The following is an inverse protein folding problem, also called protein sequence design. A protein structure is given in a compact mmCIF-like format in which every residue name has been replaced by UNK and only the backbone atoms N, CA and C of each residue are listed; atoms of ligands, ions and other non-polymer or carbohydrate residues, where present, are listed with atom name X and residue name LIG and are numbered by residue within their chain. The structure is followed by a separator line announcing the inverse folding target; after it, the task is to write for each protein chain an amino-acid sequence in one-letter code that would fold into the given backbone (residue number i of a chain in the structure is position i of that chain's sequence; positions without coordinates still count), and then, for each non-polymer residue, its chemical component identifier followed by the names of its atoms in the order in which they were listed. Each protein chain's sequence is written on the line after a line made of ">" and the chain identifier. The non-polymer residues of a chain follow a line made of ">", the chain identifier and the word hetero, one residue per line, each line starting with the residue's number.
data_IF_510309828550
#
_entry.id   IF_510309828550
#
_cell.length_a   1.000
_cell.length_b   1.000
_cell.length_c   1.000
_cell.angle_alpha   90.00
_cell.angle_beta   90.00
_cell.angle_gamma   90.00
#
_symmetry.space_group_name_H-M   'P 1'
#
loop_
_entity.id
_entity.type
_entity.pdbx_description
1 polymer ?
#
# COMPACT_ATOMS: atom_id res chain seq x y z
N UNK A 1 0.56 4.63 11.90
CA UNK A 1 -0.59 5.17 11.85
C UNK A 1 -1.43 4.34 12.21
N UNK A 2 -2.11 3.54 12.19
CA UNK A 2 -3.27 2.71 13.25
C UNK A 2 -2.54 2.37 14.25
N UNK A 3 -1.13 2.05 14.75
CA UNK A 3 -0.84 1.98 16.01
C UNK A 3 -0.45 3.22 16.66
N UNK A 4 -0.62 4.38 16.19
CA UNK A 4 -0.41 5.53 16.61
C UNK A 4 1.29 5.63 17.42
N UNK A 5 2.21 4.89 16.36
CA UNK A 5 3.71 4.50 16.88
C UNK A 5 4.05 5.71 15.75
N UNK A 6 3.76 6.27 14.44
CA UNK A 6 4.67 7.00 13.81
C UNK A 6 3.93 8.29 14.19
N UNK A 7 5.64 9.03 13.75
CA UNK A 7 5.98 10.19 14.45
C UNK A 7 5.78 11.13 12.52
N UNK A 8 4.99 12.01 12.54
CA UNK A 8 4.92 12.28 11.28
C UNK A 8 6.09 13.86 11.05
N UNK A 9 6.45 14.30 12.15
CA UNK A 9 7.35 15.23 11.75
C UNK A 9 8.62 14.43 11.45
N UNK A 10 8.60 13.54 11.92
CA UNK A 10 10.17 12.74 11.35
C UNK A 10 10.09 12.47 10.06
N UNK A 11 8.70 12.27 9.59
CA UNK A 11 8.24 11.68 7.98
C UNK A 11 8.60 13.30 7.26
N UNK A 12 7.50 14.53 7.72
CA UNK A 12 8.41 15.39 7.10
C UNK A 12 9.68 16.22 6.71
N UNK A 13 10.30 15.85 7.45
CA UNK A 13 11.57 16.59 7.55
C UNK A 13 12.61 15.35 6.98
N UNK A 14 11.94 14.04 6.48
CA UNK A 14 12.81 12.71 5.75
C UNK A 14 12.56 13.00 4.10
N UNK A 15 11.27 13.78 3.91
CA UNK A 15 11.00 13.91 2.13
C UNK A 15 11.14 15.78 2.56
N UNK A 16 12.15 16.52 3.17
CA UNK A 16 11.95 18.22 3.15
C UNK A 16 10.91 18.72 3.47
N UNK A 17 9.66 18.47 3.46
CA UNK A 17 8.34 19.12 4.05
C UNK A 17 8.59 20.20 5.02
N UNK A 18 8.09 21.44 4.59
CA UNK A 18 7.80 21.94 5.63
C UNK A 18 5.95 22.10 6.57
N UNK A 19 6.07 21.31 7.98
CA UNK A 19 4.52 21.31 8.06
C UNK A 19 3.88 22.81 8.19
N UNK A 20 4.66 24.28 8.16
CA UNK A 20 4.09 25.16 8.73
C UNK A 20 3.96 26.08 7.52
N UNK A 21 4.33 25.47 6.40
CA UNK A 21 3.80 26.23 4.88
C UNK A 21 2.85 25.73 4.79
N UNK A 22 2.11 27.03 3.98
CA UNK A 22 0.70 26.99 3.44
C UNK A 22 0.56 26.63 2.23
N UNK A 23 -0.51 25.51 2.29
CA UNK A 23 -0.75 24.95 0.70
C UNK A 23 -1.12 26.19 -0.38
N UNK A 24 -0.44 25.76 -1.52
CA UNK A 24 -0.74 26.58 -2.67
C UNK A 24 -2.51 26.81 -3.08
N UNK A 25 -2.87 27.88 -3.27
CA UNK A 25 -3.70 27.80 -4.14
C UNK A 25 -4.47 27.20 -4.98
N UNK A 26 -3.92 26.52 -5.70
CA UNK A 26 -3.77 25.54 -6.82
C UNK A 26 -4.22 24.29 -5.95
N UNK A 27 -3.76 24.05 -5.87
CA UNK A 27 -3.58 22.38 -4.47
C UNK A 27 -4.55 22.75 -3.90
N UNK A 28 -5.18 23.71 -2.87
CA UNK A 28 -6.79 24.29 -2.03
C UNK A 28 -7.87 23.79 -3.02
N UNK A 29 -7.75 24.45 -4.34
CA UNK A 29 -8.80 24.66 -5.77
C UNK A 29 -9.27 23.25 -6.42
N UNK A 30 -8.01 22.31 -6.30
CA UNK A 30 -8.13 20.91 -6.73
C UNK A 30 -7.98 19.92 -5.50
N UNK A 31 -8.44 20.04 -4.71
CA UNK A 31 -8.68 19.37 -3.11
C UNK A 31 -10.02 20.07 -2.89
N UNK A 32 -10.63 21.02 -3.04
CA UNK A 32 -12.12 21.82 -3.27
C UNK A 32 -13.31 20.84 -4.29
N UNK A 33 -12.74 20.80 -5.70
CA UNK A 33 -13.18 20.02 -6.74
C UNK A 33 -13.57 19.03 -6.76
N UNK A 34 -12.50 17.89 -5.96
CA UNK A 34 -12.71 16.44 -5.88
C UNK A 34 -13.77 15.96 -4.96
N UNK A 35 -14.57 16.56 -4.03
CA UNK A 35 -15.24 16.31 -2.82
C UNK A 35 -16.64 16.89 -3.30
N UNK A 36 -17.05 17.69 -4.76
CA UNK A 36 -18.52 17.91 -5.25
C UNK A 36 -19.11 16.15 -6.05
N UNK A 37 -17.96 15.24 -5.96
CA UNK A 37 -18.12 14.30 -7.30
C UNK A 37 -18.55 12.96 -6.23
N UNK A 38 -18.45 12.93 -4.87
CA UNK A 38 -18.23 11.87 -3.55
C UNK A 38 -19.81 12.25 -2.77
N UNK A 39 -20.77 13.02 -3.51
CA UNK A 39 -22.07 13.17 -2.54
C UNK A 39 -23.19 12.76 -3.56
N UNK A 40 -23.39 12.08 -4.24
CA UNK A 40 -24.52 11.18 -5.08
C UNK A 40 -24.82 9.89 -5.17
N UNK A 41 -25.56 9.89 -4.51
CA UNK A 41 -26.53 8.91 -4.12
C UNK A 41 -25.76 7.27 -3.27
N UNK A 42 -25.66 7.70 -1.82
CA UNK A 42 -26.44 6.53 -1.05
C UNK A 42 -27.34 7.29 -0.02
N UNK A 43 -28.50 8.02 -0.72
CA UNK A 43 -30.12 8.15 0.03
C UNK A 43 -30.91 7.03 -0.99
N UNK A 44 -30.96 5.56 -0.55
CA UNK A 44 -32.30 4.99 -1.01
C UNK A 44 -32.81 5.18 0.15
N UNK A 45 -34.39 6.02 0.05
CA UNK A 45 -34.78 6.06 1.00
C UNK A 45 -35.84 4.52 0.35
N UNK A 46 -36.21 4.11 1.41
CA UNK A 46 -37.24 2.84 1.42
C UNK A 46 -38.67 2.92 0.95
N UNK A 47 -39.27 2.37 -0.08
CA UNK A 47 -40.56 2.49 -0.48
C UNK A 47 -41.41 1.35 -0.77
N UNK A 48 -41.78 0.74 0.69
CA UNK A 48 -42.35 -0.09 0.90
C UNK A 48 -44.10 0.69 -0.01
N UNK A 49 -44.54 -0.09 -0.39
CA UNK A 49 -45.87 0.37 -0.65
C UNK A 49 -46.27 0.68 -2.03
N UNK A 50 -47.07 0.14 -2.88
CA UNK A 50 -48.42 0.44 -3.89
C UNK A 50 -49.33 0.95 -3.71
N UNK A 51 -49.56 2.74 -4.36
CA UNK A 51 -50.96 2.85 -4.17
C UNK A 51 -51.24 4.02 -5.87
N UNK A 52 -52.25 3.52 -6.69
CA UNK A 52 -52.15 4.47 -7.87
C UNK A 52 -53.71 5.47 -7.69
N UNK A 53 -53.48 6.65 -7.88
CA UNK A 53 -54.76 7.44 -8.54
C UNK A 53 -54.18 8.92 -8.69
N UNK A 54 -54.42 8.96 -10.59
CA UNK A 54 -55.27 10.18 -11.29
C UNK A 54 -54.81 11.26 -11.19
N UNK A 55 -54.60 12.00 -11.98
CA UNK A 55 -55.20 13.28 -12.19
C UNK A 55 -55.33 14.45 -11.68
N UNK A 56 -55.10 16.23 -12.96
CA UNK A 56 -55.74 16.65 -13.03
C UNK A 56 -54.26 18.27 -12.25
N UNK A 57 -54.26 18.88 -13.86
CA UNK A 57 -54.02 20.19 -13.51
C UNK A 57 -52.93 21.24 -13.58
N UNK A 58 -52.68 21.98 -14.39
CA UNK A 58 -51.26 22.60 -14.88
C UNK A 58 -51.59 24.12 -14.78
N UNK A 59 -50.45 24.32 -13.87
CA UNK A 59 -49.79 26.15 -13.57
C UNK A 59 -49.61 27.00 -12.07
N UNK A 60 -48.94 28.06 -12.15
CA UNK A 60 -47.37 28.24 -11.88
C UNK A 60 -47.23 29.12 -10.66
N UNK A 61 -45.65 29.29 -10.49
CA UNK A 61 -45.05 29.68 -9.88
C UNK A 61 -45.29 30.20 -8.33
N UNK A 62 -43.87 30.02 -7.35
CA UNK A 62 -43.62 31.22 -6.69
C UNK A 62 -42.21 31.32 -6.25
N UNK A 63 -41.50 32.09 -6.69
CA UNK A 63 -39.70 31.96 -5.74
C UNK A 63 -39.75 31.41 -4.27
N UNK A 64 -38.78 30.87 -4.15
CA UNK A 64 -38.10 30.50 -2.77
C UNK A 64 -36.73 29.96 -3.08
N UNK A 65 -35.61 31.08 -2.88
CA UNK A 65 -34.46 30.93 -2.61
C UNK A 65 -34.41 30.40 -1.61
N UNK A 66 -34.17 28.67 -1.06
CA UNK A 66 -33.98 28.39 -0.03
C UNK A 66 -32.32 27.98 -0.65
N UNK A 67 -31.88 29.28 -0.51
CA UNK A 67 -30.18 28.75 -0.18
C UNK A 67 -29.82 28.34 0.62
N UNK A 68 -29.97 27.11 0.17
CA UNK A 68 -29.18 25.53 0.91
C UNK A 68 -28.08 26.07 0.98
N UNK A 69 -27.60 26.54 2.08
CA UNK A 69 -25.64 26.89 2.13
C UNK A 69 -25.22 25.54 1.95
N UNK A 70 -24.47 25.84 0.80
CA UNK A 70 -23.73 25.04 0.55
C UNK A 70 -22.80 24.60 1.27
N UNK A 71 -22.68 23.43 1.88
CA UNK A 71 -21.56 23.28 3.12
C UNK A 71 -20.45 22.59 2.23
N UNK A 72 -19.99 23.84 1.29
CA UNK A 72 -18.36 24.16 1.10
C UNK A 72 -17.69 23.20 2.34
N UNK A 73 -17.20 22.24 2.28
CA UNK A 73 -16.82 21.36 3.80
C UNK A 73 -14.93 22.52 4.02
N UNK A 74 -14.63 22.55 5.13
CA UNK A 74 -14.32 23.40 5.99
C UNK A 74 -12.66 23.31 5.77
N UNK A 75 -12.21 22.90 4.63
CA UNK A 75 -10.94 22.64 4.17
C UNK A 75 -10.50 23.89 3.91
N UNK A 76 -11.07 25.37 3.83
CA UNK A 76 -10.53 26.69 3.54
C UNK A 76 -9.95 26.61 5.38
N UNK A 77 -10.03 25.99 6.55
CA UNK A 77 -9.65 25.98 7.83
C UNK A 77 -8.45 25.04 8.04
N UNK A 78 -7.94 24.15 7.38
CA UNK A 78 -6.38 23.24 7.18
C UNK A 78 -5.77 23.59 6.58
N UNK A 79 -4.85 25.04 6.05
CA UNK A 79 -3.78 25.33 5.24
C UNK A 79 -2.50 24.76 5.60
N UNK A 80 -1.83 23.72 6.61
CA UNK A 80 -0.74 23.23 6.58
C UNK A 80 -1.01 21.66 7.23
N UNK A 81 -0.10 21.47 6.96
CA UNK A 81 0.45 20.01 7.04
C UNK A 81 0.14 20.18 8.48
N UNK A 82 0.81 20.70 9.53
CA UNK A 82 0.70 20.69 10.90
C UNK A 82 -0.82 20.96 11.32
N UNK A 83 -1.78 21.57 10.55
CA UNK A 83 -3.18 21.78 10.85
C UNK A 83 -3.97 20.51 10.75
N UNK A 84 -3.68 19.84 9.56
CA UNK A 84 -4.24 18.88 9.20
C UNK A 84 -3.97 17.31 10.01
N UNK A 85 -2.81 17.25 10.31
CA UNK A 85 -2.43 15.89 11.32
C UNK A 85 -3.88 16.06 12.34
N UNK A 86 -4.08 16.60 13.14
CA UNK A 86 -5.04 16.81 14.23
C UNK A 86 -6.38 16.06 13.57
N UNK A 87 -6.60 16.21 12.59
CA UNK A 87 -7.68 16.04 11.40
C UNK A 87 -7.52 14.10 10.97
N UNK A 88 -5.82 13.96 10.35
CA UNK A 88 -5.63 12.58 10.24
C UNK A 88 -6.15 11.84 11.34
N UNK A 89 -5.51 12.06 12.35
CA UNK A 89 -5.01 11.31 13.55
C UNK A 89 -6.52 11.38 14.15
N UNK A 90 -7.46 11.97 14.19
CA UNK A 90 -9.28 11.57 14.43
C UNK A 90 -9.46 10.86 13.27
N UNK A 91 -9.44 10.73 12.35
CA UNK A 91 -10.07 10.18 10.99
C UNK A 91 -9.45 8.37 11.25
N UNK A 92 -7.81 8.24 11.78
CA UNK A 92 -7.53 6.74 11.91
C UNK A 92 -8.32 6.42 13.09
N UNK A 93 -8.46 7.09 14.19
CA UNK A 93 -8.99 6.53 15.29
C UNK A 93 -10.14 5.90 15.11
N UNK A 94 -11.14 6.55 14.23
CA UNK A 94 -12.48 6.09 13.96
C UNK A 94 -12.26 5.14 13.00
N UNK A 95 -11.59 4.70 11.81
CA UNK A 95 -11.27 3.68 10.97
C UNK A 95 -10.74 2.80 11.69
N UNK A 96 -9.68 2.83 12.77
CA UNK A 96 -9.25 2.14 13.00
C UNK A 96 -9.46 2.30 14.98
N UNK A 97 -10.58 1.87 15.49
CA UNK A 97 -10.77 1.59 17.07
C UNK A 97 -10.31 1.05 17.85
N UNK A 98 -9.55 -0.20 17.31
CA UNK A 98 -8.85 -0.67 18.35
C UNK A 98 -7.13 -1.26 17.85
N UNK A 99 -6.73 0.21 16.80
CA UNK A 99 -5.87 0.59 16.31
C UNK A 99 -4.96 -0.34 15.90
N UNK A 100 -4.17 -1.01 16.29
CA UNK A 100 -3.45 -2.29 15.41
C UNK A 100 -3.89 -3.13 15.36
N UNK A 101 -4.87 -3.64 16.10
CA UNK A 101 -5.45 -4.66 16.54
C UNK A 101 -6.95 -4.84 15.37
N UNK A 102 -7.10 -3.60 14.92
CA UNK A 102 -8.41 -3.22 13.95
C UNK A 102 -7.99 -3.60 12.61
N UNK A 103 -6.47 -4.01 12.16
CA UNK A 103 -5.71 -4.51 11.41
C UNK A 103 -6.31 -6.46 11.31
N UNK A 104 -6.79 -6.89 10.33
CA UNK A 104 -7.02 -8.58 9.93
C UNK A 104 -5.59 -9.07 10.15
N UNK A 105 -5.20 -10.04 10.61
CA UNK A 105 -4.57 -11.51 10.72
C UNK A 105 -3.71 -12.17 9.16
N UNK A 106 -5.16 -11.62 8.18
CA UNK A 106 -4.74 -12.44 6.70
C UNK A 106 -4.60 -10.97 5.99
N UNK A 107 -3.65 -11.56 5.09
CA UNK A 107 -3.15 -10.84 3.90
C UNK A 107 -3.82 -11.31 2.43
N UNK A 108 -3.82 -10.23 2.06
CA UNK A 108 -4.25 -10.66 0.45
C UNK A 108 -3.50 -10.25 -0.38
N UNK A 109 -3.03 -11.05 -1.45
CA UNK A 109 -2.04 -10.53 -2.41
C UNK A 109 -2.79 -10.65 -4.01
N UNK A 110 -3.37 -9.36 -4.19
CA UNK A 110 -3.94 -9.38 -5.98
C UNK A 110 -2.71 -9.61 -6.87
N UNK A 111 -2.60 -10.13 -7.57
CA UNK A 111 -1.92 -9.82 -9.41
C UNK A 111 -3.11 -9.40 -9.80
N UNK A 112 -2.80 -8.04 -10.84
CA UNK A 112 -3.94 -7.61 -11.43
C UNK A 112 -2.77 -7.10 -13.01
N UNK A 113 -3.68 -7.30 -14.35
CA UNK A 113 -3.16 -6.68 -15.36
C UNK A 113 -2.48 -5.37 -15.35
N UNK A 114 -1.50 -4.90 -15.78
CA UNK A 114 -1.28 -3.75 -15.92
C UNK A 114 -1.73 -2.96 -16.64
N UNK A 115 -2.40 -3.20 -17.68
CA UNK A 115 -3.00 -2.69 -19.07
C UNK A 115 -4.44 -2.21 -18.77
N UNK A 116 -5.40 -3.30 -18.17
CA UNK A 116 -6.63 -3.01 -18.16
C UNK A 116 -7.34 -3.29 -16.23
N UNK A 117 -6.35 -3.39 -15.31
CA UNK A 117 -6.44 -3.21 -14.12
C UNK A 117 -7.05 -4.85 -14.03
N UNK A 118 -7.11 -5.49 -14.66
CA UNK A 118 -7.91 -7.10 -14.68
C UNK A 118 -7.28 -7.90 -13.56
N UNK A 119 -8.24 -8.74 -12.98
CA UNK A 119 -7.65 -9.53 -12.04
C UNK A 119 -7.14 -11.03 -12.19
N UNK A 120 -5.68 -10.96 -12.41
CA UNK A 120 -4.95 -12.10 -12.54
C UNK A 120 -5.28 -13.39 -11.70
N UNK A 121 -4.86 -13.16 -10.26
CA UNK A 121 -4.72 -14.44 -9.20
C UNK A 121 -4.90 -13.59 -8.21
N UNK A 122 -5.37 -14.02 -7.04
CA UNK A 122 -5.53 -13.99 -5.74
C UNK A 122 -4.82 -14.63 -4.55
N UNK A 123 -4.12 -14.42 -3.60
CA UNK A 123 -3.38 -15.49 -2.42
C UNK A 123 -3.82 -14.52 -1.50
N UNK A 124 -4.56 -14.98 -0.11
CA UNK A 124 -5.19 -15.02 1.11
C UNK A 124 -3.65 -16.24 1.72
N UNK A 125 -2.97 -15.71 2.42
CA UNK A 125 -2.48 -16.35 3.62
C UNK A 125 -2.04 -15.87 5.11
N UNK A 126 -2.07 -16.42 6.21
CA UNK A 126 -1.95 -15.74 7.44
C UNK A 126 -0.79 -14.51 7.97
N UNK A 127 -0.97 -13.73 8.34
CA UNK A 127 0.18 -12.78 8.84
C UNK A 127 1.12 -13.30 9.91
N UNK A 128 2.32 -13.54 9.77
CA UNK A 128 3.40 -14.24 10.31
C UNK A 128 4.03 -12.73 10.90
N UNK A 129 4.21 -11.85 12.45
CA UNK A 129 5.05 -11.07 13.01
C UNK A 129 6.23 -11.24 12.26
N UNK A 130 6.87 -12.57 13.49
CA UNK A 130 8.03 -12.74 13.06
C UNK A 130 8.93 -13.08 11.86
N UNK A 131 8.42 -13.59 11.07
CA UNK A 131 8.84 -13.77 9.58
C UNK A 131 9.05 -12.50 9.04
N UNK A 132 7.56 -11.51 9.04
CA UNK A 132 7.93 -10.13 8.44
C UNK A 132 9.15 -9.42 9.24
N UNK A 133 9.16 -9.11 10.14
CA UNK A 133 10.40 -8.59 10.80
C UNK A 133 11.30 -8.95 11.24
N UNK A 134 11.78 -10.62 11.03
CA UNK A 134 13.16 -10.95 10.31
C UNK A 134 13.43 -10.53 8.79
N UNK A 135 12.42 -10.42 8.16
CA UNK A 135 12.64 -10.12 6.46
C UNK A 135 12.93 -8.50 6.61
N UNK A 136 12.58 -7.70 7.32
CA UNK A 136 12.32 -5.93 7.30
C UNK A 136 13.83 -6.00 7.88
N UNK A 137 14.05 -6.74 9.33
CA UNK A 137 15.27 -6.23 10.06
C UNK A 137 16.66 -6.73 9.27
N UNK A 138 16.33 -8.34 8.48
CA UNK A 138 17.32 -8.29 7.58
C UNK A 138 17.75 -7.25 6.43
N UNK A 139 16.30 -6.83 5.98
CA UNK A 139 16.60 -6.13 4.67
C UNK A 139 17.35 -4.85 5.38
N UNK A 140 16.72 -4.12 6.49
CA UNK A 140 17.36 -2.82 7.30
C UNK A 140 18.74 -2.70 7.45
N UNK A 141 19.33 -4.10 8.07
CA UNK A 141 20.98 -4.29 8.41
C UNK A 141 21.53 -4.19 7.10
N UNK A 142 21.12 -4.34 5.90
CA UNK A 142 21.78 -4.48 4.61
C UNK A 142 21.58 -2.84 4.51
N UNK A 143 20.55 -2.06 4.25
CA UNK A 143 20.32 -0.84 4.16
C UNK A 143 21.26 0.35 4.72
N UNK A 144 21.46 -0.54 5.92
CA UNK A 144 22.55 0.47 7.09
C UNK A 144 23.87 0.04 6.97
N UNK A 145 24.15 -0.74 5.96
CA UNK A 145 25.55 -1.47 5.84
C UNK A 145 25.99 -2.18 7.30
N UNK A 146 25.19 -2.88 8.08
CA UNK A 146 25.10 -3.21 9.20
C UNK A 146 25.78 -4.75 8.73
N UNK A 147 25.08 -5.75 7.44
CA UNK A 147 25.68 -6.48 6.75
C UNK A 147 25.85 -6.80 5.60
N UNK A 148 27.22 -7.47 4.95
CA UNK A 148 27.63 -7.66 3.59
C UNK A 148 26.20 -8.57 2.57
N UNK A 149 26.23 -8.05 1.08
CA UNK A 149 25.30 -8.52 0.31
C UNK A 149 25.25 -9.66 0.44
N UNK A 150 23.89 -10.57 0.59
CA UNK A 150 23.76 -11.86 0.56
C UNK A 150 23.19 -12.12 -0.61
N UNK A 151 23.84 -13.11 -1.71
CA UNK A 151 22.93 -13.75 -2.74
C UNK A 151 21.29 -14.39 -2.46
N UNK A 152 20.89 -14.69 -3.82
CA UNK A 152 19.36 -15.21 -3.90
C UNK A 152 19.55 -16.33 -3.35
N UNK A 153 18.27 -16.85 -2.55
CA UNK A 153 18.12 -18.13 -2.52
C UNK A 153 18.34 -19.31 -3.82
N UNK A 154 18.77 -20.39 -3.64
CA UNK A 154 18.80 -21.55 -4.87
C UNK A 154 17.26 -21.50 -5.57
N UNK A 155 16.24 -21.32 -5.22
CA UNK A 155 15.15 -21.19 -5.66
C UNK A 155 14.57 -20.45 -6.53
N UNK A 156 15.26 -18.86 -6.06
CA UNK A 156 15.25 -17.54 -7.33
C UNK A 156 16.72 -17.88 -7.94
N UNK A 157 17.97 -18.32 -8.16
CA UNK A 157 18.77 -18.42 -9.22
C UNK A 157 18.30 -18.40 -10.52
N UNK A 158 17.14 -18.73 -10.61
CA UNK A 158 16.86 -18.30 -12.06
C UNK A 158 16.82 -16.70 -12.76
N UNK A 159 16.90 -16.03 -11.62
CA UNK A 159 17.21 -14.46 -11.78
C UNK A 159 18.60 -13.61 -12.60
N UNK A 160 19.08 -14.76 -11.92
CA UNK A 160 20.72 -15.08 -12.63
C UNK A 160 20.90 -14.86 -13.83
N UNK A 161 19.97 -15.34 -14.52
CA UNK A 161 19.64 -15.67 -16.24
C UNK A 161 19.53 -14.13 -16.95
N UNK A 162 19.00 -13.24 -15.89
CA UNK A 162 18.49 -11.73 -16.90
C UNK A 162 19.60 -11.01 -15.67
N UNK A 163 20.19 -11.44 -15.15
CA UNK A 163 20.77 -10.41 -13.81
C UNK A 163 22.38 -9.77 -15.00
N UNK A 164 22.36 -8.38 -14.81
CA UNK A 164 23.38 -7.41 -15.88
C UNK A 164 24.83 -8.01 -14.87
N UNK A 165 24.78 -7.98 -13.59
CA UNK A 165 26.01 -8.29 -12.86
C UNK A 165 26.60 -9.63 -12.51
N UNK A 166 25.70 -11.00 -13.47
CA UNK A 166 25.89 -12.10 -13.25
C UNK A 166 27.58 -12.42 -13.17
N UNK A 167 28.05 -12.04 -14.29
CA UNK A 167 29.47 -12.09 -14.39
C UNK A 167 30.36 -12.07 -13.32
N UNK A 168 30.28 -10.69 -12.69
CA UNK A 168 31.02 -10.59 -11.28
C UNK A 168 30.54 -10.69 -10.51
N UNK A 169 29.38 -11.45 -10.26
CA UNK A 169 28.26 -11.76 -8.94
C UNK A 169 29.26 -12.61 -8.00
N UNK A 170 30.10 -12.49 -7.00
CA UNK A 170 30.98 -13.02 -6.45
C UNK A 170 30.22 -14.61 -5.70
N UNK A 171 28.97 -14.07 -5.12
CA UNK A 171 27.97 -15.24 -4.57
C UNK A 171 27.76 -16.64 -5.46
N UNK A 172 27.31 -15.93 -6.97
CA UNK A 172 27.44 -16.58 -8.39
C UNK A 172 28.38 -17.57 -8.46
N UNK A 173 29.84 -17.25 -7.85
CA UNK A 173 30.85 -17.69 -8.48
C UNK A 173 31.43 -18.74 -7.39
N UNK A 174 31.35 -18.51 -6.23
CA UNK A 174 31.20 -19.41 -4.87
C UNK A 174 30.44 -20.43 -5.37
N UNK A 175 28.86 -20.13 -5.77
CA UNK A 175 27.97 -21.36 -5.96
C UNK A 175 28.70 -22.18 -6.92
N UNK A 176 28.85 -21.72 -8.21
CA UNK A 176 29.35 -22.42 -9.11
C UNK A 176 30.45 -23.41 -8.91
N UNK A 177 31.79 -22.79 -7.78
CA UNK A 177 33.09 -23.58 -7.52
C UNK A 177 32.41 -24.91 -6.31
N UNK A 178 31.34 -24.60 -5.79
CA UNK A 178 30.80 -25.80 -4.92
C UNK A 178 30.44 -26.66 -5.60
N UNK A 179 29.60 -26.25 -7.03
CA UNK A 179 28.94 -27.54 -7.66
C UNK A 179 29.94 -28.17 -8.23
N UNK A 180 31.08 -27.69 -8.92
CA UNK A 180 32.16 -28.06 -9.31
C UNK A 180 32.80 -29.00 -8.48
N UNK A 181 33.54 -28.82 -7.17
CA UNK A 181 33.96 -29.89 -6.42
C UNK A 181 33.10 -30.88 -6.04
N UNK A 182 31.84 -30.69 -5.42
CA UNK A 182 30.94 -31.82 -5.14
C UNK A 182 30.52 -32.51 -6.56
N UNK A 183 30.60 -32.39 -7.80
CA UNK A 183 30.48 -33.16 -8.83
C UNK A 183 31.95 -34.24 -8.43
N UNK A 184 33.03 -33.31 -8.34
CA UNK A 184 34.68 -34.23 -8.68
C UNK A 184 34.50 -34.95 -7.36
N UNK A 185 34.25 -34.64 -6.42
CA UNK A 185 33.91 -35.59 -5.30
C UNK A 185 33.45 -37.07 -5.47
N UNK A 186 32.07 -37.07 -6.46
CA UNK A 186 31.16 -37.63 -6.82
C UNK A 186 31.48 -38.79 -7.34
N UNK A 187 32.49 -38.33 -8.51
CA UNK A 187 33.18 -39.37 -9.42
C UNK A 187 34.50 -40.05 -8.84
N UNK A 188 35.39 -39.39 -7.84
CA UNK A 188 36.16 -40.03 -7.03
C UNK A 188 35.70 -41.65 -6.26
N UNK A 189 34.57 -40.94 -5.51
CA UNK A 189 33.66 -42.69 -4.41
C UNK A 189 33.26 -43.73 -5.61
N UNK A 190 32.46 -42.78 -7.27
CA UNK A 190 32.51 -43.89 -7.85
C UNK A 190 33.37 -44.33 -7.78
N UNK A 191 34.65 -44.11 -8.75
CA UNK A 191 36.10 -44.17 -9.12
C UNK A 191 36.53 -45.56 -8.26
N UNK A 192 36.60 -45.13 -6.68
CA UNK A 192 36.65 -45.99 -5.75
C UNK A 192 35.98 -47.12 -5.84
N UNK A 193 34.28 -47.04 -5.63
CA UNK A 193 33.73 -48.05 -5.72
C UNK A 193 33.67 -49.21 -6.99
N UNK A 194 33.93 -48.37 -7.67
CA UNK A 194 34.11 -49.34 -9.14
C UNK A 194 35.30 -50.02 -9.67
N UNK A 195 36.10 -49.94 -8.53
CA UNK A 195 37.28 -50.64 -8.33
C UNK A 195 37.80 -51.43 -6.94
N UNK A 196 36.81 -52.11 -6.63
CA UNK A 196 36.76 -53.03 -5.70
C UNK A 196 35.89 -54.28 -6.09
#
# INVERSE_FOLDING_TARGET
>A
MAAEKLDYLRVFRRYNLDPDEPFSDSFIAQIASLHDDEFFDIDHPSDDEDVPKASGSQQPADGSQTSTASSTPDFIKYRTLRELLPLLVAELKQTFPHGADSVGRLLSVEYRYRADGSLIDNRIFPMDDGALDSYIGGTMQWWKAEREPKGVQIEDAWKCLYCEFAEVCTWRKSMDEGRLRSSRERLEVKRKNSGQ
#
